data_IF_627462963922
#
_entry.id   IF_627462963922
#
_cell.length_a   1.000
_cell.length_b   1.000
_cell.length_c   1.000
_cell.angle_alpha   90.00
_cell.angle_beta   90.00
_cell.angle_gamma   90.00
#
_symmetry.space_group_name_H-M   'P 1'
#
loop_
_entity.id
_entity.type
_entity.pdbx_description
1 polymer ?
#
# COMPACT_ATOMS: atom_id res chain seq x y z
N UNK A 1 15.37 8.14 18.91
CA UNK A 1 14.16 7.65 19.00
C UNK A 1 12.86 6.69 18.27
N UNK A 2 12.46 5.68 18.52
CA UNK A 2 11.72 4.77 17.57
C UNK A 2 10.27 5.50 17.92
N UNK A 3 9.42 5.42 16.97
CA UNK A 3 8.18 5.99 16.57
C UNK A 3 7.17 4.44 17.28
N UNK A 4 6.10 4.86 17.57
CA UNK A 4 5.23 3.65 18.23
C UNK A 4 4.85 2.95 16.73
N UNK A 5 4.54 2.32 16.41
CA UNK A 5 3.39 1.48 15.18
C UNK A 5 2.32 0.48 15.44
N UNK A 6 1.56 0.68 15.05
CA UNK A 6 0.33 -0.64 15.42
C UNK A 6 0.14 -0.95 14.41
N UNK A 7 0.20 -2.65 13.93
CA UNK A 7 -0.61 -3.68 13.08
C UNK A 7 -2.18 -2.90 12.79
N UNK A 8 -2.40 -2.86 11.45
CA UNK A 8 -3.81 -2.12 10.98
C UNK A 8 -4.55 -3.83 10.40
N UNK A 9 -4.07 -4.39 9.32
CA UNK A 9 -4.13 -4.94 8.55
C UNK A 9 -2.94 -5.48 7.69
N UNK A 10 -3.15 -6.53 6.76
CA UNK A 10 -2.19 -6.83 5.90
C UNK A 10 -2.92 -7.97 4.65
N UNK A 11 -2.52 -7.77 3.67
CA UNK A 11 -3.12 -8.41 2.14
C UNK A 11 -2.63 -8.22 1.39
N UNK A 12 -2.45 -9.03 0.61
CA UNK A 12 -2.11 -9.25 -0.64
C UNK A 12 -2.20 -7.90 -1.94
N UNK A 13 -1.41 -7.45 -2.34
CA UNK A 13 -1.90 -6.16 -3.46
C UNK A 13 -2.73 -6.97 -4.53
N UNK A 14 -3.86 -5.65 -4.76
CA UNK A 14 -4.96 -6.58 -5.60
C UNK A 14 -4.58 -5.76 -6.93
N UNK A 15 -4.80 -6.84 -8.00
CA UNK A 15 -4.97 -6.02 -9.31
C UNK A 15 -3.57 -5.94 -9.60
N UNK A 16 -2.28 -6.58 -9.68
CA UNK A 16 -0.74 -6.25 -9.91
C UNK A 16 -1.02 -6.58 -11.56
N UNK A 17 -1.69 -7.87 -12.27
CA UNK A 17 -1.39 -8.18 -13.33
C UNK A 17 -1.68 -6.67 -14.19
N UNK A 18 -2.72 -5.96 -13.90
CA UNK A 18 -3.37 -4.87 -14.82
C UNK A 18 -1.83 -3.46 -14.56
N UNK A 19 -0.86 -3.83 -14.21
CA UNK A 19 -0.06 -2.78 -13.43
C UNK A 19 1.25 -3.11 -13.82
N UNK A 20 2.34 -2.29 -13.58
CA UNK A 20 3.05 -2.24 -14.23
C UNK A 20 4.31 -3.08 -12.84
N UNK A 21 4.00 -3.59 -11.89
CA UNK A 21 4.85 -4.18 -10.70
C UNK A 21 5.69 -5.44 -10.91
N UNK A 22 4.67 -6.11 -12.16
CA UNK A 22 6.43 -7.20 -13.00
C UNK A 22 7.62 -6.72 -12.86
N UNK A 23 7.53 -5.48 -13.44
CA UNK A 23 8.46 -4.31 -14.06
C UNK A 23 9.94 -3.45 -12.69
N UNK A 24 9.09 -3.80 -11.47
CA UNK A 24 10.14 -3.39 -10.31
C UNK A 24 9.60 -4.30 -9.29
N UNK A 25 9.44 -5.67 -9.61
CA UNK A 25 9.24 -6.86 -8.76
C UNK A 25 10.18 -7.20 -8.13
N UNK A 26 11.71 -6.92 -8.34
CA UNK A 26 13.35 -7.17 -8.22
C UNK A 26 13.62 -6.39 -7.18
N UNK A 27 12.86 -5.14 -7.18
CA UNK A 27 13.45 -4.04 -6.35
C UNK A 27 12.49 -4.18 -5.08
N UNK A 28 11.24 -5.01 -4.90
CA UNK A 28 10.69 -4.68 -3.88
C UNK A 28 11.01 -5.96 -3.00
N UNK A 29 11.44 -5.30 -1.62
CA UNK A 29 11.93 -5.90 -0.36
C UNK A 29 10.83 -5.97 0.72
N UNK A 30 10.99 -6.81 1.47
CA UNK A 30 10.21 -6.78 2.75
C UNK A 30 11.01 -5.69 4.17
N UNK A 31 10.21 -5.46 4.40
CA UNK A 31 10.81 -3.99 5.31
C UNK A 31 10.46 -2.77 4.28
N UNK A 32 10.83 -2.61 3.13
CA UNK A 32 10.59 -1.53 2.45
C UNK A 32 9.17 -0.82 2.23
N UNK A 33 8.79 0.47 2.27
CA UNK A 33 7.89 1.57 2.84
C UNK A 33 6.91 1.34 0.80
N UNK A 34 5.63 1.55 0.80
CA UNK A 34 5.24 2.10 -0.33
C UNK A 34 4.56 3.09 -0.11
N UNK A 35 4.23 3.63 -1.24
CA UNK A 35 3.08 5.13 -1.24
C UNK A 35 1.85 4.57 -1.60
N UNK A 36 1.12 5.44 -0.84
CA UNK A 36 -0.62 4.91 -1.30
C UNK A 36 -0.79 6.07 -1.32
N UNK A 37 -1.77 5.97 -2.94
CA UNK A 37 -2.38 7.28 -3.40
C UNK A 37 -4.12 6.96 -3.26
N UNK A 38 -4.97 7.85 -2.90
CA UNK A 38 -6.30 7.70 -3.14
C UNK A 38 -6.53 7.93 -4.15
N UNK A 39 -7.77 7.29 -4.78
CA UNK A 39 -7.90 7.48 -6.22
C UNK A 39 -10.05 8.01 -5.97
N UNK A 40 -10.29 9.18 -5.55
CA UNK A 40 -11.49 9.25 -5.59
C UNK A 40 -12.37 9.10 -6.29
N UNK A 41 -11.77 9.75 -7.64
CA UNK A 41 -12.81 9.62 -8.99
C UNK A 41 -12.51 8.21 -9.91
N UNK A 42 -12.44 7.32 -9.01
CA UNK A 42 -12.00 6.25 -9.96
C UNK A 42 -13.18 5.06 -10.01
N UNK A 43 -13.59 5.08 -11.36
CA UNK A 43 -15.38 5.09 -11.42
C UNK A 43 -15.51 3.70 -10.96
N UNK A 44 -14.77 2.55 -10.67
CA UNK A 44 -15.41 0.98 -9.97
C UNK A 44 -15.30 1.43 -8.30
N UNK A 45 -14.61 1.81 -8.04
CA UNK A 45 -14.61 2.37 -6.49
C UNK A 45 -14.14 3.54 -6.07
N UNK A 46 -14.75 4.64 -5.28
CA UNK A 46 -14.67 5.75 -4.93
C UNK A 46 -13.49 5.58 -3.51
N UNK A 47 -13.49 4.52 -3.15
CA UNK A 47 -12.37 4.26 -2.10
C UNK A 47 -11.15 3.58 -2.61
N UNK A 48 -11.12 3.48 -3.72
CA UNK A 48 -9.74 2.69 -4.39
C UNK A 48 -8.36 3.45 -3.91
N UNK A 49 -7.77 2.72 -3.02
CA UNK A 49 -6.47 3.23 -2.95
C UNK A 49 -5.28 2.63 -3.36
N UNK A 50 -4.40 3.18 -4.32
CA UNK A 50 -3.30 2.80 -5.36
C UNK A 50 -2.27 2.62 -4.07
N UNK A 51 -1.00 1.75 -4.39
CA UNK A 51 -0.03 1.45 -3.89
C UNK A 51 1.01 1.75 -5.23
N UNK A 52 2.09 2.28 -4.51
CA UNK A 52 2.95 2.54 -5.76
C UNK A 52 4.42 2.20 -4.97
N UNK A 53 5.27 2.02 -6.33
CA UNK A 53 6.55 1.98 -5.38
C UNK A 53 7.61 3.41 -6.42
N UNK A 54 7.58 4.49 -5.75
CA UNK A 54 7.90 5.58 -6.26
C UNK A 54 6.76 5.86 -7.51
N UNK A 55 6.97 5.96 -8.54
CA UNK A 55 6.30 6.03 -9.68
C UNK A 55 5.62 4.85 -10.53
N UNK A 56 5.89 3.93 -10.06
CA UNK A 56 4.96 2.65 -10.47
C UNK A 56 4.24 2.22 -9.57
N UNK A 57 2.86 2.36 -10.40
CA UNK A 57 1.61 1.75 -9.50
C UNK A 57 2.00 0.19 -9.71
N UNK A 58 1.95 -0.90 -9.01
CA UNK A 58 1.60 -1.86 -8.39
C UNK A 58 0.07 -2.64 -8.24
N UNK A 59 -0.54 -1.72 -8.07
CA UNK A 59 -1.91 -1.88 -7.64
C UNK A 59 -2.36 -1.56 -6.69
N UNK A 60 -3.92 -1.99 -6.08
CA UNK A 60 -4.31 -1.60 -4.83
C UNK A 60 -4.53 -2.29 -3.66
N UNK A 61 -4.87 -1.83 -2.68
CA UNK A 61 -4.94 -1.91 -1.80
C UNK A 61 -6.80 -2.89 -1.64
N UNK A 62 -6.89 -4.21 -1.70
CA UNK A 62 -7.98 -5.17 -1.94
C UNK A 62 -9.16 -3.88 -1.36
N UNK A 63 -10.57 -3.96 -2.26
CA UNK A 63 -11.86 -3.43 -1.53
C UNK A 63 -12.56 -3.53 -0.56
N UNK A 64 -12.44 -4.62 0.41
CA UNK A 64 -12.80 -5.18 1.29
C UNK A 64 -12.20 -4.93 2.53
N UNK A 65 -10.86 -3.94 2.33
CA UNK A 65 -10.02 -3.53 3.51
C UNK A 65 -9.29 -2.47 3.25
N UNK A 66 -10.18 -1.31 2.20
CA UNK A 66 -9.75 -0.28 1.60
C UNK A 66 -10.23 1.38 2.58
N UNK A 67 -11.31 1.04 3.54
CA UNK A 67 -11.90 1.98 3.65
C UNK A 67 -11.05 3.02 5.05
N UNK A 68 -10.16 2.25 6.05
CA UNK A 68 -9.56 3.17 6.78
C UNK A 68 -8.41 4.08 6.08
N UNK A 69 -7.91 3.28 4.96
CA UNK A 69 -7.07 4.03 4.27
C UNK A 69 -7.62 5.32 3.49
N UNK A 70 -8.55 4.91 2.76
CA UNK A 70 -9.45 5.64 1.88
C UNK A 70 -9.75 7.05 2.37
N UNK A 71 -10.37 7.08 4.02
CA UNK A 71 -11.14 7.84 4.80
C UNK A 71 -9.86 8.83 5.13
N UNK A 72 -8.63 8.48 5.81
CA UNK A 72 -7.24 9.09 6.02
C UNK A 72 -6.84 9.34 5.52
N UNK A 73 -6.80 9.19 3.85
CA UNK A 73 -6.14 10.05 2.86
C UNK A 73 -6.74 11.08 2.40
N UNK A 74 -8.12 10.98 2.25
CA UNK A 74 -9.22 12.06 1.73
C UNK A 74 -9.20 13.11 3.04
N UNK A 75 -8.95 12.85 4.31
CA UNK A 75 -8.67 14.00 4.95
C UNK A 75 -7.29 14.72 5.76
N UNK A 76 -6.56 13.73 4.78
CA UNK A 76 -5.47 14.50 4.92
C UNK A 76 -4.20 13.83 5.87
N UNK A 77 -4.62 12.67 6.64
CA UNK A 77 -4.10 12.10 7.39
C UNK A 77 -3.51 10.66 7.24
N UNK A 78 -2.28 10.82 5.45
CA UNK A 78 -1.84 10.08 4.97
C UNK A 78 -0.22 9.67 6.12
N UNK A 79 0.10 11.17 6.86
CA UNK A 79 1.56 10.71 7.55
C UNK A 79 1.01 10.04 8.64
N UNK A 80 0.06 9.51 9.23
CA UNK A 80 -0.08 8.07 10.15
C UNK A 80 -0.45 7.29 9.52
N UNK A 81 -0.32 6.70 8.29
CA UNK A 81 -0.86 5.24 7.73
C UNK A 81 0.89 4.86 6.84
N UNK A 82 1.25 3.40 6.98
CA UNK A 82 2.11 3.00 6.31
C UNK A 82 2.25 1.72 5.92
N UNK A 83 2.44 1.69 4.99
CA UNK A 83 2.40 0.44 3.92
C UNK A 83 3.53 -0.06 3.71
N UNK A 84 3.47 -1.25 4.26
CA UNK A 84 5.60 -1.88 4.22
C UNK A 84 5.04 -3.33 3.31
N UNK A 85 6.37 -3.63 2.66
CA UNK A 85 6.21 -4.93 2.33
C UNK A 85 6.54 -5.74 3.35
N UNK A 86 5.60 -6.91 3.36
CA UNK A 86 5.82 -8.58 4.41
C UNK A 86 6.66 -9.35 3.49
N UNK A 87 6.48 -9.86 2.12
CA UNK A 87 6.95 -10.96 1.83
C UNK A 87 6.95 -10.41 -0.23
N UNK A 88 7.57 -10.96 -0.83
CA UNK A 88 7.86 -11.54 -1.99
C UNK A 88 7.75 -12.55 -2.19
N UNK A 89 7.14 -12.82 -3.44
CA UNK A 89 7.30 -14.25 -4.44
C UNK A 89 7.23 -13.92 -5.62
N UNK A 90 8.14 -13.90 -6.45
CA UNK A 90 8.50 -13.73 -7.64
C UNK A 90 8.12 -15.02 -8.92
N UNK A 91 8.11 -15.86 -7.73
CA UNK A 91 7.15 -17.00 -8.67
C UNK A 91 5.68 -17.62 -7.94
N UNK A 92 5.27 -16.74 -7.36
CA UNK A 92 4.19 -17.27 -7.33
C UNK A 92 3.02 -16.22 -8.36
N UNK A 93 1.89 -16.74 -7.83
CA UNK A 93 0.55 -16.24 -9.13
C UNK A 93 0.43 -14.63 -8.45
N UNK A 94 0.42 -13.78 -9.66
CA UNK A 94 0.23 -12.27 -9.51
C UNK A 94 -0.44 -11.72 -8.43
N UNK A 95 -1.34 -12.38 -7.95
CA UNK A 95 -2.05 -12.09 -6.87
C UNK A 95 -1.70 -12.37 -5.14
N UNK A 96 -0.71 -13.13 -5.43
CA UNK A 96 -0.01 -13.36 -3.80
C UNK A 96 1.82 -13.56 -4.22
N UNK A 97 2.01 -12.31 -5.19
CA UNK A 97 3.59 -11.88 -5.62
C UNK A 97 4.32 -10.92 -4.17
N UNK A 98 3.18 -10.14 -4.03
CA UNK A 98 3.16 -9.03 -2.94
C UNK A 98 2.37 -8.88 -1.78
N UNK A 99 2.64 -9.30 -0.43
CA UNK A 99 1.91 -9.15 0.38
C UNK A 99 2.46 -7.71 1.43
N UNK A 100 1.59 -7.02 1.55
CA UNK A 100 2.09 -6.27 2.04
C UNK A 100 1.17 -6.11 3.64
N UNK A 101 1.70 -4.84 4.61
CA UNK A 101 0.58 -4.68 5.67
C UNK A 101 0.93 -3.06 5.64
N UNK A 102 -0.64 -3.10 6.61
CA UNK A 102 -0.38 -1.02 6.78
C UNK A 102 -0.61 -1.37 8.40
N UNK A 103 0.12 0.25 9.01
CA UNK A 103 0.25 0.06 10.27
C UNK A 103 0.24 1.87 10.55
N UNK A 104 -0.54 1.80 11.31
CA UNK A 104 -0.89 3.43 12.54
C UNK A 104 0.56 3.78 12.71
N UNK A 105 1.29 4.93 12.42
CA UNK A 105 2.54 5.49 12.79
C UNK A 105 2.42 6.52 13.30
N UNK A 106 3.44 7.14 14.44
CA UNK A 106 2.99 8.36 15.31
C UNK A 106 3.39 9.58 13.78
N UNK A 107 2.63 11.17 14.08
CA UNK A 107 2.77 11.88 12.61
C UNK A 107 4.25 12.53 13.13
N UNK A 108 4.96 11.99 12.07
CA UNK A 108 6.42 12.67 11.61
C UNK A 108 6.44 14.26 12.45
N UNK A 109 7.30 14.52 13.37
CA UNK A 109 7.60 16.06 13.34
C UNK A 109 8.71 16.66 13.38
N UNK A 110 8.62 17.85 12.69
CA UNK A 110 9.34 18.81 12.33
C UNK A 110 10.70 18.27 12.01
N UNK A 111 10.19 16.94 11.11
CA UNK A 111 11.66 16.54 10.17
C UNK A 111 11.86 16.87 9.07
#
# INVERSE_FOLDING_TARGET
MSSSSRYVADFNVAGMRYWDGAKVISKLKPGKRLRLVAEPHNPADPNAVAIYRKDVKLGYIPRNQNDLAAQLLRFGHDDVLECRILKVDKKAETWNQVRVGLYMTDKVKGE
#
